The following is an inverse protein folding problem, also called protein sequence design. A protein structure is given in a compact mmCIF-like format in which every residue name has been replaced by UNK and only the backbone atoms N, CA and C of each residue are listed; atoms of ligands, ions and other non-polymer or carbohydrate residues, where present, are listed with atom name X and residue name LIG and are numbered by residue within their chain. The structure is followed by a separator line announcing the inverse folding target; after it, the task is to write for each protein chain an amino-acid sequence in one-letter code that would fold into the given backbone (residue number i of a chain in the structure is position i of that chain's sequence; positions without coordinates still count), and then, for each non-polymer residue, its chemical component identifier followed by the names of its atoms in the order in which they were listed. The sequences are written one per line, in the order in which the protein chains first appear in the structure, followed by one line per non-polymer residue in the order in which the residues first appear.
data_IF_845247180693
#
_entry.id   IF_845247180693
#
_cell.length_a   1.000
_cell.length_b   1.000
_cell.length_c   1.000
_cell.angle_alpha   90.00
_cell.angle_beta   90.00
_cell.angle_gamma   90.00
#
_symmetry.space_group_name_H-M   'P 1'
#
loop_
_entity.id
_entity.type
_entity.pdbx_description
1 polymer ?
#
# COMPACT_ATOMS: atom_id res chain seq x y z
N UNK A 1 41.34 12.45 40.44
CA UNK A 1 41.28 13.81 39.51
C UNK A 1 40.34 13.22 38.35
N UNK A 2 39.33 12.19 38.42
CA UNK A 2 38.68 11.58 37.56
C UNK A 2 37.24 12.31 37.14
N UNK A 3 37.43 12.41 36.06
CA UNK A 3 36.28 13.70 35.53
C UNK A 3 35.83 12.73 34.05
N UNK A 4 35.08 12.19 34.22
CA UNK A 4 33.73 11.99 33.57
C UNK A 4 33.81 11.09 32.49
N UNK A 5 33.13 10.01 32.39
CA UNK A 5 32.96 8.93 31.05
C UNK A 5 31.33 9.31 31.02
N UNK A 6 30.51 10.58 32.02
CA UNK A 6 28.86 10.46 31.26
C UNK A 6 28.52 11.16 30.54
N UNK A 7 29.49 11.20 29.42
CA UNK A 7 28.79 12.13 28.50
C UNK A 7 28.54 11.43 26.76
N UNK A 8 29.45 9.86 27.05
CA UNK A 8 29.53 9.09 26.40
C UNK A 8 28.04 8.68 26.06
N UNK A 9 27.32 8.20 26.75
CA UNK A 9 26.07 7.40 27.28
C UNK A 9 24.65 7.98 26.62
N UNK A 10 24.74 9.18 26.30
CA UNK A 10 23.48 9.63 26.11
C UNK A 10 23.41 10.29 24.45
N UNK A 11 24.50 9.33 23.70
CA UNK A 11 23.67 9.96 21.74
C UNK A 11 23.41 8.53 21.11
N UNK A 12 22.93 7.50 22.20
CA UNK A 12 22.66 6.41 22.19
C UNK A 12 21.06 5.92 21.91
N UNK A 13 20.45 6.88 22.34
CA UNK A 13 19.10 7.13 22.15
C UNK A 13 17.72 7.73 21.01
N UNK A 14 18.72 8.09 20.02
CA UNK A 14 17.63 8.54 19.08
C UNK A 14 17.96 7.98 17.71
N UNK A 15 18.41 6.39 17.82
CA UNK A 15 17.68 5.73 16.50
C UNK A 15 16.48 5.46 16.61
N UNK A 16 15.42 6.25 16.00
CA UNK A 16 14.13 5.67 15.83
C UNK A 16 14.37 4.90 14.67
N UNK A 17 13.40 4.11 14.90
CA UNK A 17 13.36 2.79 13.88
C UNK A 17 12.57 3.40 12.52
N UNK A 18 14.01 3.25 11.51
CA UNK A 18 13.48 3.79 10.32
C UNK A 18 12.11 2.50 9.52
N UNK A 19 11.30 2.98 9.77
CA UNK A 19 10.39 1.56 8.76
C UNK A 19 10.95 1.46 7.53
N UNK A 20 11.45 0.44 7.12
CA UNK A 20 11.83 0.30 5.45
C UNK A 20 10.35 0.00 5.41
N UNK A 21 10.03 0.51 3.91
CA UNK A 21 8.91 -0.07 3.50
C UNK A 21 8.44 -1.79 3.11
N UNK A 22 8.02 -2.84 3.71
CA UNK A 22 8.33 -4.31 3.50
C UNK A 22 7.63 -4.37 2.43
N UNK A 23 7.42 -3.88 1.69
CA UNK A 23 6.47 -3.96 0.17
C UNK A 23 7.59 -4.06 -0.75
N UNK A 24 7.86 -5.62 -1.77
CA UNK A 24 9.03 -5.87 -2.33
C UNK A 24 9.33 -4.98 -3.76
N UNK A 25 10.27 -4.23 -4.39
CA UNK A 25 10.27 -3.17 -5.19
C UNK A 25 9.15 -3.79 -6.52
N UNK A 26 9.44 -5.24 -6.93
CA UNK A 26 9.04 -5.64 -8.15
C UNK A 26 7.16 -5.34 -7.72
N UNK A 27 6.11 -5.67 -6.60
CA UNK A 27 5.17 -5.17 -6.39
C UNK A 27 4.85 -3.85 -6.74
N UNK A 28 5.50 -2.69 -6.07
CA UNK A 28 5.57 -1.58 -6.15
C UNK A 28 5.61 -1.20 -7.89
N UNK A 29 6.53 -1.62 -8.52
CA UNK A 29 6.71 -1.38 -9.59
C UNK A 29 5.26 -1.47 -10.70
N UNK A 30 4.99 -2.89 -10.64
CA UNK A 30 3.59 -3.42 -10.97
C UNK A 30 2.49 -2.55 -10.58
N UNK A 31 2.56 -2.15 -9.71
CA UNK A 31 1.06 -1.49 -8.91
C UNK A 31 0.98 -0.42 -9.86
N UNK A 32 2.47 0.70 -9.71
CA UNK A 32 2.95 2.10 -10.27
C UNK A 32 1.99 1.80 -11.73
N UNK A 33 2.73 1.05 -12.69
CA UNK A 33 2.53 0.31 -14.03
C UNK A 33 0.45 -0.16 -13.93
N UNK A 34 0.04 -0.39 -13.07
CA UNK A 34 -1.01 -0.94 -13.52
C UNK A 34 -2.24 0.71 -12.91
N UNK A 35 -1.78 1.24 -12.18
CA UNK A 35 -2.81 2.08 -11.71
C UNK A 35 -2.35 3.34 -13.38
N UNK A 36 -1.03 3.36 -13.80
CA UNK A 36 -0.98 4.20 -14.82
C UNK A 36 -1.85 3.92 -16.15
N UNK A 37 -1.84 2.39 -16.20
CA UNK A 37 -2.82 1.83 -17.35
C UNK A 37 -4.53 2.24 -16.85
N UNK A 38 -4.58 2.18 -15.74
CA UNK A 38 -5.94 2.75 -15.32
C UNK A 38 -6.42 4.12 -15.46
N UNK A 39 -5.34 5.12 -15.15
CA UNK A 39 -5.42 6.39 -15.35
C UNK A 39 -4.46 7.21 -16.43
N UNK A 40 -4.78 7.22 -17.57
CA UNK A 40 -3.86 7.63 -18.68
C UNK A 40 -3.88 9.00 -17.86
N UNK A 41 -2.44 9.67 -18.95
CA UNK A 41 -2.36 11.11 -18.44
C UNK A 41 -0.56 11.20 -18.56
N UNK A 42 -0.53 12.85 -18.63
CA UNK A 42 1.38 12.73 -18.93
C UNK A 42 1.99 11.99 -17.63
N UNK A 43 3.19 11.56 -18.74
CA UNK A 43 3.86 10.28 -17.48
C UNK A 43 4.73 10.84 -16.52
N UNK A 44 4.64 11.68 -16.18
CA UNK A 44 5.75 12.27 -15.20
C UNK A 44 4.42 12.49 -14.19
N UNK A 45 3.52 12.88 -14.25
CA UNK A 45 2.27 13.28 -13.63
C UNK A 45 1.56 12.02 -13.09
N UNK A 46 1.42 11.03 -13.87
CA UNK A 46 0.87 10.02 -13.65
C UNK A 46 1.74 9.17 -12.74
N UNK A 47 2.77 8.84 -13.15
CA UNK A 47 4.15 7.78 -11.91
C UNK A 47 4.13 8.71 -10.46
N UNK A 48 4.01 9.86 -10.79
CA UNK A 48 4.65 10.68 -9.40
C UNK A 48 3.05 10.46 -8.56
N UNK A 49 1.44 10.72 -9.08
CA UNK A 49 0.30 9.94 -8.43
C UNK A 49 0.31 8.66 -7.98
N UNK A 50 0.57 7.95 -9.17
CA UNK A 50 0.26 5.92 -8.67
C UNK A 50 1.79 5.61 -7.67
N UNK A 51 2.65 6.42 -7.73
CA UNK A 51 3.55 6.23 -6.44
C UNK A 51 3.18 6.76 -5.35
N UNK A 52 2.94 8.09 -5.12
CA UNK A 52 2.17 8.58 -4.11
C UNK A 52 0.89 7.27 -3.85
N UNK A 53 0.35 6.48 -4.13
CA UNK A 53 -0.94 5.97 -3.77
C UNK A 53 -0.20 4.10 -3.15
N UNK A 54 1.13 3.70 -3.70
CA UNK A 54 1.56 2.54 -3.35
C UNK A 54 1.87 3.03 -1.91
N UNK A 55 2.26 4.37 -1.62
CA UNK A 55 3.35 4.67 -0.72
C UNK A 55 2.30 5.03 0.37
N UNK A 56 1.19 5.48 -0.04
CA UNK A 56 0.16 5.65 1.36
C UNK A 56 -0.28 4.54 1.83
N UNK A 57 -0.38 3.23 1.18
CA UNK A 57 -1.08 1.84 0.89
C UNK A 57 0.13 1.44 2.08
N UNK A 58 1.14 1.45 1.12
CA UNK A 58 2.50 1.09 2.45
C UNK A 58 2.18 1.19 4.17
N UNK A 59 2.06 2.40 3.77
CA UNK A 59 2.42 3.64 4.79
C UNK A 59 1.41 2.65 6.03
N UNK A 60 0.36 2.91 5.26
CA UNK A 60 -0.78 2.07 6.05
C UNK A 60 -1.40 0.61 6.74
N UNK A 61 -0.49 -0.03 5.38
CA UNK A 61 -1.12 -1.56 5.84
C UNK A 61 0.56 -2.65 5.68
N UNK A 62 0.67 -3.10 6.26
CA UNK A 62 1.77 -4.19 6.36
C UNK A 62 1.64 -4.98 4.44
N UNK A 63 2.57 -5.53 4.31
CA UNK A 63 2.60 -6.27 3.30
C UNK A 63 1.65 -7.52 3.17
N UNK A 64 2.23 -8.17 3.88
CA UNK A 64 0.81 -9.49 4.02
C UNK A 64 -0.44 -9.46 4.22
N UNK A 65 -0.73 -7.72 4.45
CA UNK A 65 -2.12 -7.79 4.82
C UNK A 65 -2.40 -7.50 3.86
N UNK A 66 -1.83 -6.71 2.52
CA UNK A 66 -2.17 -6.42 1.67
C UNK A 66 -2.14 -7.01 0.52
N UNK A 67 -1.59 -8.39 0.70
CA UNK A 67 -1.24 -9.60 -0.21
C UNK A 67 -2.82 -10.42 -0.21
N UNK A 68 -3.12 -10.47 0.91
CA UNK A 68 -4.73 -11.19 1.77
C UNK A 68 -5.50 -10.01 1.40
N UNK A 69 -5.54 -8.68 1.17
CA UNK A 69 -6.92 -8.56 0.68
C UNK A 69 -6.76 -8.08 -0.80
N UNK A 70 -5.73 -8.35 -1.57
CA UNK A 70 -5.53 -7.91 -2.70
C UNK A 70 -5.32 -9.26 -3.17
N UNK A 71 -5.39 -10.36 -3.24
CA UNK A 71 -5.57 -11.31 -3.40
C UNK A 71 -7.20 -12.14 -3.12
N UNK A 72 -7.78 -12.22 -2.14
CA UNK A 72 -9.29 -11.80 -1.97
C UNK A 72 -9.90 -10.99 -3.10
N UNK A 73 -9.84 -9.70 -3.34
CA UNK A 73 -10.25 -8.96 -4.41
C UNK A 73 -10.44 -9.70 -5.81
N UNK A 74 -8.46 -9.65 -6.33
CA UNK A 74 -8.67 -10.44 -7.48
C UNK A 74 -9.49 -11.78 -7.95
N UNK A 75 -9.67 -12.60 -6.70
CA UNK A 75 -10.35 -13.70 -6.98
C UNK A 75 -11.94 -13.64 -6.70
N UNK A 76 -12.12 -12.73 -6.26
CA UNK A 76 -13.73 -12.25 -5.88
C UNK A 76 -14.36 -11.70 -7.90
N UNK A 77 -13.12 -11.30 -8.55
CA UNK A 77 -13.29 -10.88 -9.78
C UNK A 77 -13.62 -12.09 -10.66
N UNK A 78 -13.36 -13.24 -10.65
CA UNK A 78 -13.44 -14.44 -11.51
C UNK A 78 -14.32 -14.94 -11.70
N UNK A 79 -14.89 -14.84 -12.93
CA UNK A 79 -16.48 -14.96 -12.96
C UNK A 79 -16.77 -16.78 -12.89
N UNK A 80 -18.04 -16.63 -12.44
CA UNK A 80 -18.52 -18.22 -13.02
C UNK A 80 -18.65 -18.71 -11.74
N UNK A 81 -18.63 -20.51 -11.28
CA UNK A 81 -19.15 -21.19 -10.22
C UNK A 81 -17.63 -21.02 -9.34
N UNK A 82 -16.68 -21.02 -9.78
CA UNK A 82 -15.56 -21.02 -8.70
C UNK A 82 -15.34 -19.20 -7.96
N UNK A 83 -16.06 -18.48 -8.76
CA UNK A 83 -15.73 -16.84 -8.65
C UNK A 83 -17.56 -17.03 -7.37
N UNK A 84 -18.18 -17.77 -7.34
CA UNK A 84 -19.70 -17.77 -6.71
C UNK A 84 -18.49 -18.32 -5.12
N UNK A 85 -18.47 -18.78 -4.83
CA UNK A 85 -17.98 -19.52 -3.76
C UNK A 85 -16.74 -18.67 -2.61
N UNK A 86 -16.14 -17.82 -3.46
CA UNK A 86 -15.50 -16.72 -2.59
C UNK A 86 -16.98 -15.42 -2.31
N UNK A 87 -17.47 -15.16 -3.29
CA UNK A 87 -18.69 -14.03 -3.23
C UNK A 87 -19.39 -14.22 -1.71
N UNK A 88 -19.63 -15.78 -1.70
CA UNK A 88 -20.48 -15.90 -0.28
C UNK A 88 -19.66 -16.10 0.85
N UNK A 89 -18.68 -15.70 0.60
CA UNK A 89 -17.42 -16.04 1.92
C UNK A 89 -17.47 -14.96 2.61
N UNK A 90 -18.40 -14.61 3.70
CA UNK A 90 -18.43 -13.47 4.72
C UNK A 90 -17.25 -12.40 5.02
N UNK A 91 -16.01 -13.34 5.71
CA UNK A 91 -14.74 -12.74 5.80
C UNK A 91 -14.09 -12.16 4.40
N UNK A 92 -13.78 -12.87 3.71
CA UNK A 92 -13.35 -12.93 2.58
C UNK A 92 -13.80 -11.20 2.03
N UNK A 93 -15.36 -11.03 2.09
CA UNK A 93 -16.39 -10.04 1.68
C UNK A 93 -15.68 -8.66 2.33
N UNK A 94 -15.52 -8.95 3.22
CA UNK A 94 -15.02 -8.12 4.59
C UNK A 94 -13.94 -7.59 3.99
N UNK A 95 -12.39 -8.20 3.65
CA UNK A 95 -11.37 -8.30 3.34
C UNK A 95 -11.52 -7.50 1.86
N UNK A 96 -12.36 -7.55 1.20
CA UNK A 96 -12.46 -7.04 -0.36
C UNK A 96 -12.93 -5.33 -0.24
N UNK A 97 -13.92 -5.22 0.94
CA UNK A 97 -14.85 -4.27 1.22
C UNK A 97 -13.65 -3.25 1.65
N UNK A 98 -12.62 -3.50 2.61
CA UNK A 98 -11.34 -2.90 3.42
C UNK A 98 -10.43 -2.79 2.33
N UNK A 99 -10.12 -3.53 1.24
CA UNK A 99 -9.25 -2.86 0.56
C UNK A 99 -9.80 -2.14 -1.18
N UNK A 100 -11.33 -2.33 -1.07
CA UNK A 100 -11.36 -0.92 -1.82
C UNK A 100 -11.62 0.16 -1.08
N UNK A 101 -12.01 0.12 0.30
CA UNK A 101 -11.56 1.79 0.74
C UNK A 101 -10.71 2.06 0.97
N UNK A 102 -9.52 1.41 1.31
CA UNK A 102 -7.69 1.85 1.19
C UNK A 102 -8.02 2.41 0.15
N UNK A 103 -8.23 1.53 -1.32
CA UNK A 103 -7.76 2.22 -2.84
C UNK A 103 -8.46 3.33 -2.92
N UNK A 104 -9.22 3.76 -2.92
CA UNK A 104 -10.56 4.68 -2.95
C UNK A 104 -10.03 6.05 -2.50
N UNK A 105 -9.42 5.41 -0.91
CA UNK A 105 -8.43 6.95 -0.21
C UNK A 105 -7.31 6.97 -0.54
N UNK A 106 -6.20 6.28 -0.82
CA UNK A 106 -5.16 6.22 -1.89
C UNK A 106 -5.23 6.93 -2.95
N UNK A 107 -6.34 6.96 -3.57
CA UNK A 107 -6.54 7.51 -5.11
C UNK A 107 -7.02 9.13 -4.98
N UNK A 108 -8.03 9.35 -3.91
CA UNK A 108 -8.61 10.61 -3.23
C UNK A 108 -7.30 11.46 -2.74
N UNK A 109 -6.03 10.94 -2.13
CA UNK A 109 -5.30 11.43 -1.28
C UNK A 109 -4.12 12.12 -2.25
N UNK A 110 -3.94 11.14 -3.24
CA UNK A 110 -2.99 11.24 -4.36
C UNK A 110 -3.76 12.08 -5.84
N UNK A 111 -4.95 12.33 -5.55
CA UNK A 111 -5.23 13.16 -7.15
C UNK A 111 -5.28 12.54 -7.80
N UNK A 112 -5.96 11.43 -8.25
CA UNK A 112 -5.82 10.34 -8.93
C UNK A 112 -7.39 10.33 -9.54
N UNK A 113 -8.39 10.61 -8.63
CA UNK A 113 -9.83 11.30 -9.02
C UNK A 113 -10.31 12.08 -9.20
N UNK A 114 -8.94 13.04 -9.06
CA UNK A 114 -8.87 14.71 -9.61
C UNK A 114 -9.36 15.00 -10.72
N UNK A 115 -10.36 15.73 -11.00
CA UNK A 115 -11.63 15.95 -12.28
C UNK A 115 -10.20 16.28 -13.36
N UNK A 116 -10.43 15.23 -14.77
CA UNK A 116 -10.00 15.23 -15.82
C UNK A 116 -10.24 17.20 -16.69
#
# INVERSE_FOLDING_TARGET
MTRAPWIAAALLALAAPVQAHDYPTAERVVFVQTCMREHPGPYYEMVNKCSCAVDMIARDVPYDDYVTMSTAANANSIGGERGSYIRDVEPLQLQIRKFRQLQAQARKSCLLDAAR
#
